data_IF_716225645958
#
_entry.id   IF_716225645958
#
_cell.length_a   1.000
_cell.length_b   1.000
_cell.length_c   1.000
_cell.angle_alpha   90.00
_cell.angle_beta   90.00
_cell.angle_gamma   90.00
#
_symmetry.space_group_name_H-M   'P 1'
#
loop_
_entity.id
_entity.type
_entity.pdbx_description
1 polymer ?
#
# COMPACT_ATOMS: atom_id res chain seq x y z
N UNK A 1 10.97 -26.73 26.59
CA UNK A 1 11.91 -26.57 25.89
C UNK A 1 11.02 -24.96 24.45
N UNK A 2 10.06 -24.71 25.12
CA UNK A 2 9.45 -24.10 23.79
C UNK A 2 9.32 -21.85 24.19
N UNK A 3 9.39 -21.89 25.56
CA UNK A 3 9.46 -20.47 25.83
C UNK A 3 10.43 -19.83 25.18
N UNK A 4 11.82 -20.20 25.67
CA UNK A 4 12.58 -19.35 25.25
C UNK A 4 13.43 -19.11 23.82
N UNK A 5 12.69 -19.83 23.19
CA UNK A 5 13.55 -19.75 21.77
C UNK A 5 12.43 -18.89 21.35
N UNK A 6 11.33 -18.08 21.43
CA UNK A 6 10.48 -17.38 21.03
C UNK A 6 11.09 -15.68 21.48
N UNK A 7 11.16 -15.70 22.53
CA UNK A 7 12.32 -14.58 23.48
C UNK A 7 13.67 -14.10 22.52
N UNK A 8 14.36 -15.29 22.26
CA UNK A 8 15.23 -15.39 21.47
C UNK A 8 15.54 -14.27 19.92
N UNK A 9 14.39 -15.38 19.42
CA UNK A 9 14.05 -14.57 18.00
C UNK A 9 13.65 -12.83 18.14
N UNK A 10 12.34 -13.13 18.67
CA UNK A 10 12.37 -11.12 19.24
C UNK A 10 13.76 -10.22 19.31
N UNK A 11 14.11 -11.07 20.25
CA UNK A 11 15.28 -9.80 20.93
C UNK A 11 16.06 -9.97 19.15
N UNK A 12 16.68 -10.82 18.66
CA UNK A 12 17.75 -10.93 17.14
C UNK A 12 16.81 -10.09 16.41
N UNK A 13 15.75 -9.97 16.32
CA UNK A 13 14.66 -9.53 15.28
C UNK A 13 14.65 -7.75 15.99
N UNK A 14 14.66 -6.94 17.17
CA UNK A 14 14.90 -6.25 17.40
C UNK A 14 16.36 -5.15 16.74
N UNK A 15 17.28 -6.50 17.59
CA UNK A 15 18.80 -5.74 16.88
C UNK A 15 19.02 -5.77 15.58
N UNK A 16 18.41 -6.24 14.46
CA UNK A 16 18.55 -6.31 13.69
C UNK A 16 17.97 -5.14 12.72
N UNK A 17 16.74 -4.83 13.10
CA UNK A 17 15.59 -3.87 13.42
C UNK A 17 16.62 -2.37 13.39
N UNK A 18 17.23 -2.18 15.10
CA UNK A 18 17.88 -1.41 15.46
C UNK A 18 19.24 -1.04 14.13
N UNK A 19 19.68 -2.24 14.38
CA UNK A 19 21.30 -2.25 13.40
C UNK A 19 20.83 -1.53 12.01
N UNK A 20 19.94 -1.74 11.42
CA UNK A 20 19.63 -1.36 10.17
C UNK A 20 19.03 0.24 10.44
N UNK A 21 18.54 0.37 11.56
CA UNK A 21 18.60 2.00 11.75
C UNK A 21 19.78 2.63 12.52
N UNK A 22 20.67 2.27 12.49
CA UNK A 22 21.80 2.77 12.82
C UNK A 22 22.61 3.11 11.46
N UNK A 23 22.41 1.52 10.69
CA UNK A 23 23.39 1.87 9.41
C UNK A 23 22.72 2.61 8.43
N UNK A 24 21.15 3.12 8.36
CA UNK A 24 20.80 4.18 7.42
C UNK A 24 21.19 5.59 8.55
N UNK A 25 21.03 5.57 9.16
CA UNK A 25 21.40 7.21 10.07
C UNK A 25 23.20 6.85 10.01
N UNK A 26 24.03 6.47 9.86
CA UNK A 26 25.27 6.31 9.77
C UNK A 26 25.69 6.91 8.49
N UNK A 27 24.81 6.09 7.16
CA UNK A 27 25.18 6.70 5.98
C UNK A 27 24.38 7.82 5.54
N UNK A 28 23.36 8.55 6.06
CA UNK A 28 23.08 9.62 6.36
C UNK A 28 24.19 10.88 6.57
N UNK A 29 25.28 10.44 7.81
CA UNK A 29 25.92 11.05 8.39
C UNK A 29 26.88 11.32 7.82
N UNK A 30 28.10 10.06 7.02
CA UNK A 30 28.65 9.95 6.24
C UNK A 30 28.91 10.52 4.83
N UNK A 31 27.81 10.99 4.22
CA UNK A 31 27.50 12.05 2.90
C UNK A 31 27.46 13.11 2.93
N UNK A 32 27.63 14.00 3.76
CA UNK A 32 27.90 15.40 4.31
C UNK A 32 26.56 16.28 4.44
N UNK A 33 26.04 16.79 5.73
CA UNK A 33 25.24 17.30 5.97
C UNK A 33 24.63 18.52 4.74
N UNK A 34 24.07 18.05 3.87
CA UNK A 34 23.13 18.54 3.07
C UNK A 34 21.63 17.42 3.35
N UNK A 35 20.78 19.07 4.05
CA UNK A 35 19.32 18.33 4.45
C UNK A 35 18.62 17.85 2.49
N UNK A 36 18.59 16.18 2.77
CA UNK A 36 17.78 15.66 1.51
C UNK A 36 16.11 15.38 2.01
N UNK A 37 15.88 16.56 2.42
CA UNK A 37 14.42 16.97 2.32
C UNK A 37 14.02 18.00 1.03
N UNK A 38 14.04 16.45 0.03
CA UNK A 38 13.15 17.16 -1.30
C UNK A 38 11.78 16.89 -0.82
N UNK A 39 11.56 18.26 -0.49
CA UNK A 39 9.75 17.87 -0.51
C UNK A 39 9.02 18.22 -1.75
N UNK A 40 9.63 17.32 -2.69
CA UNK A 40 9.54 17.55 -4.37
C UNK A 40 9.03 16.07 -4.46
N UNK A 41 9.53 15.28 -3.62
CA UNK A 41 9.65 13.63 -4.30
C UNK A 41 8.13 12.70 -3.72
N UNK A 42 7.58 13.53 -3.34
CA UNK A 42 5.85 12.62 -2.76
C UNK A 42 5.07 13.45 -4.12
N UNK A 43 5.55 15.04 -4.45
CA UNK A 43 4.48 15.67 -5.50
C UNK A 43 3.12 16.00 -4.94
N UNK A 44 2.69 16.57 -4.88
CA UNK A 44 1.26 17.34 -4.86
C UNK A 44 0.22 16.00 -5.45
N UNK A 45 -1.12 15.97 -4.86
CA UNK A 45 -2.01 15.22 -5.02
C UNK A 45 -2.39 15.05 -6.83
N UNK A 46 -1.91 13.78 -7.29
CA UNK A 46 -1.97 13.59 -8.64
C UNK A 46 -3.39 13.30 -9.11
N UNK A 47 -4.30 13.63 -10.08
CA UNK A 47 -5.08 13.07 -10.70
C UNK A 47 -4.81 11.23 -11.67
N UNK A 48 -3.87 11.39 -12.15
CA UNK A 48 -3.06 10.44 -12.97
C UNK A 48 -2.84 8.77 -11.50
N UNK A 49 -2.66 9.45 -10.39
CA UNK A 49 -2.24 8.52 -9.10
C UNK A 49 -3.75 7.64 -8.88
N UNK A 50 -4.93 8.52 -8.51
CA UNK A 50 -6.19 8.15 -8.70
C UNK A 50 -6.71 7.23 -9.61
N UNK A 51 -7.37 5.84 -8.90
CA UNK A 51 -8.07 4.93 -9.86
C UNK A 51 -9.31 4.68 -8.80
N UNK A 52 -10.48 3.80 -9.59
CA UNK A 52 -11.00 3.39 -8.97
C UNK A 52 -10.59 1.88 -8.89
N UNK A 53 -11.03 1.07 -7.99
CA UNK A 53 -10.83 -0.42 -7.51
C UNK A 53 -11.67 -1.04 -8.01
N UNK A 54 -12.62 -0.69 -6.86
CA UNK A 54 -14.08 -1.45 -7.19
C UNK A 54 -15.05 -0.36 -6.05
N UNK A 55 -16.52 -0.83 -6.63
CA UNK A 55 -17.85 0.17 -6.38
C UNK A 55 -19.09 -0.78 -5.92
N UNK A 56 -19.33 -0.57 -4.64
CA UNK A 56 -20.63 -1.48 -4.14
C UNK A 56 -21.83 -0.25 -4.04
N UNK A 57 -22.72 -0.48 -4.89
CA UNK A 57 -23.83 -0.14 -5.26
C UNK A 57 -24.89 -0.03 -3.70
N UNK A 58 -24.80 -0.87 -2.47
CA UNK A 58 -26.02 -1.06 -1.68
C UNK A 58 -25.40 0.28 -0.74
N UNK A 59 -27.07 0.27 -0.32
CA UNK A 59 -26.98 2.06 0.35
C UNK A 59 -26.87 3.34 -0.37
N UNK A 60 -26.17 4.17 0.40
CA UNK A 60 -25.67 5.09 -0.34
C UNK A 60 -23.84 5.03 -1.32
N UNK A 61 -24.18 3.83 -1.29
CA UNK A 61 -22.69 3.14 -2.29
C UNK A 61 -21.33 3.55 -1.46
N UNK A 62 -20.58 2.20 -1.78
CA UNK A 62 -19.09 2.42 -1.26
C UNK A 62 -18.09 2.28 -2.76
N UNK A 63 -17.32 3.12 -2.63
CA UNK A 63 -16.16 3.50 -3.75
C UNK A 63 -14.77 2.46 -3.49
N UNK A 64 -14.10 2.07 -3.69
CA UNK A 64 -12.56 1.72 -3.24
C UNK A 64 -11.69 2.71 -4.59
N UNK A 65 -10.75 3.16 -3.88
CA UNK A 65 -9.62 4.21 -4.97
C UNK A 65 -8.07 3.77 -4.10
N UNK A 66 -7.55 4.07 -5.25
CA UNK A 66 -5.65 3.90 -4.97
C UNK A 66 -5.52 5.59 -5.41
N UNK A 67 -4.50 5.89 -4.51
CA UNK A 67 -3.99 7.33 -4.76
C UNK A 67 -2.36 7.75 -4.27
N UNK A 68 -2.13 8.70 -4.57
CA UNK A 68 -0.90 9.44 -3.77
C UNK A 68 -1.55 10.09 -2.54
N UNK A 69 -0.49 10.54 -1.42
CA UNK A 69 -0.60 11.55 -0.45
C UNK A 69 -1.72 12.04 -0.77
N UNK A 70 -2.71 12.86 -0.29
CA UNK A 70 -3.51 13.50 -0.67
C UNK A 70 -3.34 14.54 -0.28
N UNK A 71 -1.94 15.40 -0.18
CA UNK A 71 -1.94 16.91 0.11
C UNK A 71 -1.13 17.61 -0.70
N UNK A 72 -1.78 19.32 -0.61
CA UNK A 72 -1.56 19.72 -1.52
C UNK A 72 -0.63 21.00 -1.04
N UNK A 73 0.62 21.49 -0.56
CA UNK A 73 1.07 23.10 0.03
C UNK A 73 0.55 22.58 1.47
N UNK A 74 1.00 21.14 2.15
CA UNK A 74 1.06 21.19 3.24
C UNK A 74 -0.31 20.76 4.51
N UNK A 75 -1.48 20.73 3.29
CA UNK A 75 -2.57 20.64 3.69
C UNK A 75 -3.04 19.44 3.24
N UNK A 76 -4.51 19.05 3.95
CA UNK A 76 -5.28 17.67 3.21
C UNK A 76 -6.15 18.26 2.22
N UNK A 77 -6.16 17.97 0.88
CA UNK A 77 -6.52 18.43 -0.67
C UNK A 77 -7.75 17.68 -0.46
N UNK A 78 -9.05 17.64 0.38
CA UNK A 78 -10.31 17.17 0.31
C UNK A 78 -10.79 17.64 -0.91
N UNK A 79 -11.23 18.52 -1.26
CA UNK A 79 -12.02 19.18 -2.34
C UNK A 79 -11.81 18.43 -3.71
N UNK A 80 -10.21 18.60 -3.84
CA UNK A 80 -9.44 18.09 -4.74
C UNK A 80 -9.51 16.55 -5.21
N UNK A 81 -9.44 15.94 -3.87
CA UNK A 81 -9.60 14.81 -3.74
C UNK A 81 -10.70 13.74 -4.36
N UNK A 82 -11.96 14.36 -3.42
CA UNK A 82 -13.27 14.08 -3.85
C UNK A 82 -13.51 14.56 -5.32
N UNK A 83 -13.14 15.31 -6.24
CA UNK A 83 -12.79 15.86 -7.01
C UNK A 83 -12.82 15.17 -8.54
N UNK A 84 -11.34 14.38 -7.86
CA UNK A 84 -10.46 13.48 -8.91
C UNK A 84 -11.25 12.00 -8.97
N UNK A 85 -11.81 11.71 -7.54
CA UNK A 85 -12.41 10.44 -7.37
C UNK A 85 -13.90 10.15 -8.26
N UNK A 86 -14.61 11.28 -8.42
CA UNK A 86 -15.72 11.46 -8.91
C UNK A 86 -15.63 11.78 -10.66
N UNK A 87 -14.13 12.67 -10.92
CA UNK A 87 -14.10 12.15 -12.30
C UNK A 87 -13.65 10.61 -12.83
N UNK A 88 -13.17 10.00 -12.03
CA UNK A 88 -12.47 8.58 -12.29
C UNK A 88 -13.94 7.85 -12.27
N UNK A 89 -14.48 7.42 -11.32
CA UNK A 89 -16.15 7.25 -11.42
C UNK A 89 -16.82 7.13 -12.74
N UNK A 90 -16.70 8.57 -13.39
CA UNK A 90 -17.51 8.56 -14.02
C UNK A 90 -16.92 8.28 -15.59
N UNK A 91 -15.37 8.41 -15.83
CA UNK A 91 -14.49 7.78 -16.72
C UNK A 91 -15.12 5.95 -16.52
N UNK A 92 -15.42 5.29 -15.85
CA UNK A 92 -15.52 4.19 -15.45
C UNK A 92 -16.95 3.67 -15.52
N UNK A 93 -17.59 4.54 -16.10
CA UNK A 93 -19.41 4.36 -16.04
C UNK A 93 -19.62 4.07 -14.60
N UNK A 94 -19.37 4.80 -13.50
CA UNK A 94 -19.85 3.83 -12.03
C UNK A 94 -20.36 5.35 -11.64
N UNK A 95 -21.46 5.26 -10.42
CA UNK A 95 -22.67 6.40 -10.63
C UNK A 95 -21.87 6.88 -9.33
N UNK A 96 -21.97 8.53 -9.46
CA UNK A 96 -21.46 9.43 -8.49
C UNK A 96 -22.47 10.17 -7.47
N UNK A 97 -22.08 10.30 -5.72
CA UNK A 97 -23.00 11.00 -5.60
C UNK A 97 -23.15 12.49 -5.77
N UNK A 98 -24.35 13.27 -5.36
CA UNK A 98 -24.22 14.61 -5.50
C UNK A 98 -23.79 15.16 -4.61
N UNK A 99 -22.17 15.22 -4.53
CA UNK A 99 -21.88 15.89 -3.16
C UNK A 99 -22.02 17.30 -2.90
N UNK A 100 -22.68 18.46 -3.29
CA UNK A 100 -23.23 19.05 -2.88
C UNK A 100 -24.45 19.38 -1.86
N UNK A 101 -25.42 17.92 -2.36
CA UNK A 101 -26.59 17.93 -1.32
C UNK A 101 -26.51 16.89 -0.42
N UNK A 102 -25.43 15.81 -0.46
CA UNK A 102 -25.55 14.31 0.20
C UNK A 102 -23.97 14.75 1.01
N UNK A 103 -23.04 15.18 0.71
CA UNK A 103 -22.36 14.94 1.27
C UNK A 103 -21.07 13.83 1.07
N UNK A 104 -20.09 13.63 1.15
CA UNK A 104 -19.27 12.23 1.19
C UNK A 104 -17.99 11.98 2.50
N UNK A 105 -18.35 10.67 3.17
CA UNK A 105 -17.55 9.88 4.01
C UNK A 105 -16.21 9.37 3.26
N UNK A 106 -15.19 9.86 3.98
CA UNK A 106 -13.68 9.76 3.60
C UNK A 106 -13.28 8.75 4.40
N UNK A 107 -12.93 7.21 4.24
CA UNK A 107 -11.78 6.32 4.79
C UNK A 107 -10.55 6.13 4.49
N UNK A 108 -9.47 6.98 5.36
CA UNK A 108 -8.43 6.89 4.64
C UNK A 108 -7.26 6.03 5.26
N UNK A 109 -6.75 5.29 4.54
CA UNK A 109 -6.05 4.18 4.57
C UNK A 109 -4.25 4.67 4.24
N UNK A 110 -3.25 5.30 4.89
CA UNK A 110 -2.34 5.83 5.30
C UNK A 110 -1.41 4.44 5.08
N UNK A 111 -0.80 3.69 4.12
CA UNK A 111 0.21 3.12 4.05
C UNK A 111 1.80 3.51 4.23
N UNK A 112 1.67 5.04 5.31
CA UNK A 112 3.10 5.78 5.18
C UNK A 112 3.87 5.07 6.67
N UNK A 113 5.11 5.04 6.50
CA UNK A 113 5.83 4.65 7.89
C UNK A 113 6.00 5.73 8.54
N UNK A 114 6.90 5.24 10.08
CA UNK A 114 7.40 6.60 11.00
C UNK A 114 8.02 7.39 10.46
N UNK A 115 8.94 7.04 8.94
CA UNK A 115 9.66 8.41 8.09
C UNK A 115 8.69 9.58 7.77
N UNK A 116 7.30 9.43 7.54
CA UNK A 116 6.75 10.21 6.65
C UNK A 116 5.94 10.82 8.14
N UNK A 117 5.88 10.93 9.10
CA UNK A 117 5.56 11.56 10.36
C UNK A 117 4.78 12.90 10.29
N UNK A 118 5.37 14.02 9.21
CA UNK A 118 4.85 14.92 8.93
C UNK A 118 3.72 14.69 7.61
N UNK A 119 3.41 13.95 7.36
CA UNK A 119 2.64 13.60 6.57
C UNK A 119 1.62 13.34 6.75
N UNK A 120 1.71 11.86 7.90
CA UNK A 120 0.93 10.49 8.60
C UNK A 120 -0.21 12.40 9.50
N UNK A 121 0.40 13.43 9.99
CA UNK A 121 0.39 14.38 10.76
C UNK A 121 -0.90 15.71 9.95
N UNK A 122 -0.28 15.53 8.52
CA UNK A 122 -1.26 16.40 7.71
C UNK A 122 -2.18 15.74 7.87
N UNK A 123 -2.74 14.53 7.63
CA UNK A 123 -4.00 13.68 7.49
C UNK A 123 -4.77 13.52 8.68
N UNK A 124 -3.98 13.05 9.94
CA UNK A 124 -4.36 13.00 11.32
C UNK A 124 -5.16 14.46 11.45
N UNK A 125 -4.54 15.48 11.70
CA UNK A 125 -5.46 16.52 12.07
C UNK A 125 -6.31 17.18 11.65
N UNK A 126 -6.29 17.09 10.18
CA UNK A 126 -7.44 16.76 8.88
C UNK A 126 -9.11 16.08 9.52
N UNK A 127 -8.41 14.87 10.05
CA UNK A 127 -9.91 14.09 10.38
C UNK A 127 -10.21 14.41 12.08
N UNK A 128 -9.50 14.57 12.49
CA UNK A 128 -9.56 14.81 13.98
C UNK A 128 -10.49 16.34 13.90
N UNK A 129 -9.94 17.42 13.42
CA UNK A 129 -10.34 18.77 13.24
C UNK A 129 -12.24 18.85 12.38
N UNK A 130 -11.96 17.79 11.54
CA UNK A 130 -13.21 17.10 10.56
C UNK A 130 -13.98 15.87 10.53
N UNK A 131 -14.25 15.58 12.05
CA UNK A 131 -14.85 13.54 12.18
C UNK A 131 -15.79 13.65 11.20
N UNK A 132 -17.08 14.86 10.49
CA UNK A 132 -18.56 14.58 10.22
C UNK A 132 -17.86 14.33 8.19
N UNK A 133 -16.03 14.44 7.43
CA UNK A 133 -15.70 14.02 6.42
C UNK A 133 -14.97 12.82 6.86
N UNK A 134 -14.84 12.36 7.84
CA UNK A 134 -14.15 10.58 7.64
C UNK A 134 -13.18 10.15 8.37
N UNK A 135 -12.65 9.26 8.63
CA UNK A 135 -11.92 8.66 9.49
C UNK A 135 -10.63 8.45 9.01
N UNK A 136 -9.34 8.48 9.72
CA UNK A 136 -7.62 7.59 9.14
C UNK A 136 -7.82 6.67 9.90
N UNK A 137 -6.86 6.03 9.27
CA UNK A 137 -6.24 4.48 9.57
C UNK A 137 -4.73 4.79 9.16
N UNK A 138 -3.53 4.70 9.92
CA UNK A 138 -2.87 4.58 9.64
C UNK A 138 -1.97 2.67 9.88
N UNK A 139 -1.64 2.28 8.37
CA UNK A 139 -1.43 0.68 8.26
C UNK A 139 -0.27 0.78 7.60
N UNK A 140 1.16 0.59 7.73
CA UNK A 140 2.61 1.03 7.38
C UNK A 140 2.58 -0.59 6.56
N UNK A 141 3.25 -0.10 5.47
CA UNK A 141 3.81 -0.84 4.38
C UNK A 141 5.52 -0.81 4.28
N UNK A 142 6.02 -1.82 4.36
CA UNK A 142 7.36 -1.95 3.97
C UNK A 142 7.86 -2.67 3.03
N UNK A 143 7.02 -3.64 3.02
CA UNK A 143 7.46 -4.85 1.84
C UNK A 143 8.55 -5.20 2.30
N UNK A 144 9.70 -6.21 1.23
CA UNK A 144 10.71 -7.42 1.26
C UNK A 144 11.86 -7.17 1.07
N UNK A 145 12.83 -6.99 1.79
CA UNK A 145 14.19 -6.91 1.01
C UNK A 145 14.55 -8.06 0.50
N UNK A 146 14.22 -9.61 0.58
CA UNK A 146 14.24 -10.72 0.07
C UNK A 146 13.19 -11.25 -1.07
N UNK A 147 13.39 -11.29 -2.11
CA UNK A 147 12.87 -11.95 -3.16
C UNK A 147 11.87 -13.45 -2.67
N UNK A 148 11.22 -14.15 -2.78
CA UNK A 148 10.52 -15.21 -2.42
C UNK A 148 10.91 -16.14 -3.26
N UNK A 149 10.86 -15.59 -4.70
CA UNK A 149 11.61 -16.41 -5.84
C UNK A 149 13.26 -17.08 -6.24
N UNK A 150 13.96 -16.25 -4.74
CA UNK A 150 15.26 -16.70 -4.43
C UNK A 150 15.40 -17.59 -3.60
N UNK A 151 14.28 -17.95 -2.53
CA UNK A 151 14.25 -19.23 -1.36
C UNK A 151 14.02 -20.49 -2.25
N UNK A 152 14.01 -21.25 -1.55
CA UNK A 152 13.96 -22.63 -1.27
C UNK A 152 12.43 -22.87 -1.52
N UNK A 153 11.58 -24.01 -2.07
CA UNK A 153 10.40 -24.29 -1.62
C UNK A 153 9.65 -24.61 -0.21
N UNK A 154 11.02 -24.47 0.14
CA UNK A 154 10.58 -25.07 2.13
C UNK A 154 10.74 -23.52 2.57
N UNK A 155 11.66 -23.06 1.88
CA UNK A 155 12.37 -21.95 2.99
C UNK A 155 10.91 -21.03 2.62
N UNK A 156 10.35 -21.06 1.85
CA UNK A 156 8.98 -20.04 0.50
C UNK A 156 8.04 -20.46 1.79
N UNK A 157 7.64 -21.42 1.81
CA UNK A 157 6.36 -21.96 2.39
C UNK A 157 6.45 -21.38 3.65
N UNK A 158 8.02 -21.19 4.34
CA UNK A 158 7.66 -21.39 6.49
C UNK A 158 7.48 -18.96 6.25
N UNK A 159 8.16 -18.91 5.06
CA UNK A 159 7.76 -17.26 5.44
C UNK A 159 6.72 -16.77 5.15
N UNK A 160 6.27 -17.74 4.08
CA UNK A 160 4.63 -16.78 4.00
C UNK A 160 3.56 -17.14 4.72
N UNK A 161 4.26 -18.39 5.25
CA UNK A 161 3.03 -18.73 6.63
C UNK A 161 3.43 -18.19 7.62
N UNK A 162 4.16 -17.18 8.03
CA UNK A 162 4.50 -16.05 9.15
C UNK A 162 3.95 -15.04 8.68
N UNK A 163 3.13 -14.54 7.24
CA UNK A 163 3.38 -13.05 6.47
C UNK A 163 2.01 -12.71 7.56
N UNK A 164 1.29 -13.32 8.19
CA UNK A 164 0.66 -13.14 9.15
C UNK A 164 1.12 -12.32 10.24
N UNK A 165 2.29 -12.11 10.96
CA UNK A 165 2.84 -11.61 12.16
C UNK A 165 3.67 -11.12 11.34
N UNK A 166 3.94 -10.38 9.92
CA UNK A 166 4.74 -9.21 9.50
C UNK A 166 4.09 -7.94 9.75
N UNK A 167 5.02 -6.77 9.32
CA UNK A 167 4.67 -5.60 9.39
C UNK A 167 3.52 -5.42 8.84
N UNK A 168 3.70 -5.56 7.46
CA UNK A 168 2.82 -5.19 6.25
C UNK A 168 1.54 -6.08 6.58
N UNK A 169 1.13 -7.00 7.09
CA UNK A 169 0.50 -8.15 7.48
C UNK A 169 -0.90 -8.13 6.31
N UNK A 170 -0.45 -8.16 5.04
CA UNK A 170 -1.27 -7.91 3.85
C UNK A 170 -2.32 -8.79 3.96
N UNK A 171 -2.74 -10.24 4.27
CA UNK A 171 -2.99 -11.22 4.79
C UNK A 171 -4.63 -10.91 5.43
N UNK A 172 -4.44 -10.03 6.50
CA UNK A 172 -5.13 -9.10 7.44
C UNK A 172 -5.43 -7.85 6.51
N UNK A 173 -4.50 -7.18 5.98
CA UNK A 173 -5.31 -5.56 5.46
C UNK A 173 -6.49 -5.86 3.89
N UNK A 174 -5.89 -7.29 2.96
CA UNK A 174 -6.40 -6.66 2.26
C UNK A 174 -7.71 -7.57 2.18
N UNK A 175 -8.45 -8.52 2.93
CA UNK A 175 -9.88 -9.17 3.36
C UNK A 175 -10.08 -7.90 3.88
N UNK A 176 -9.87 -7.01 4.78
CA UNK A 176 -10.44 -5.65 5.96
C UNK A 176 -10.81 -5.03 5.09
N UNK A 177 -10.26 -4.39 4.22
CA UNK A 177 -10.25 -3.33 2.99
C UNK A 177 -11.33 -4.21 2.09
N UNK A 178 -11.51 -5.59 1.46
CA UNK A 178 -12.63 -5.70 1.04
C UNK A 178 -13.99 -6.39 1.49
N UNK A 179 -13.91 -6.13 2.89
CA UNK A 179 -15.18 -6.17 3.76
C UNK A 179 -15.65 -4.84 4.01
N UNK A 180 -14.80 -3.90 3.52
CA UNK A 180 -15.20 -2.55 4.39
C UNK A 180 -15.97 -2.05 2.75
N UNK A 181 -15.61 -2.66 1.86
CA UNK A 181 -16.16 -2.09 0.66
C UNK A 181 -17.51 -2.84 0.36
N UNK A 182 -17.99 -4.15 1.16
CA UNK A 182 -18.79 -4.95 1.06
C UNK A 182 -19.86 -5.13 1.88
N UNK A 183 -19.78 -4.21 2.97
CA UNK A 183 -19.97 -3.93 3.98
C UNK A 183 -21.96 -4.49 4.07
N UNK A 184 -22.25 -5.89 5.14
CA UNK A 184 -23.64 -6.26 5.05
C UNK A 184 -24.65 -4.94 6.24
N UNK A 185 -23.97 -3.95 6.45
CA UNK A 185 -24.59 -3.00 6.59
C UNK A 185 -24.29 -1.34 6.09
N UNK A 186 -25.42 -1.39 4.38
CA UNK A 186 -25.03 -0.22 4.22
C UNK A 186 -24.76 0.92 4.57
N UNK A 187 -23.91 2.33 3.82
CA UNK A 187 -23.63 3.10 4.49
C UNK A 187 -24.85 3.69 4.13
N UNK A 188 -25.05 5.21 5.10
CA UNK A 188 -26.14 5.89 5.42
C UNK A 188 -25.92 7.49 4.34
N UNK A 189 -24.36 7.58 4.63
CA UNK A 189 -23.59 8.45 3.34
C UNK A 189 -22.37 7.78 2.38
N UNK A 190 -22.81 8.03 1.53
CA UNK A 190 -21.82 7.97 0.22
C UNK A 190 -20.35 7.51 0.98
N UNK A 191 -19.81 6.31 0.87
CA UNK A 191 -18.30 6.33 1.23
C UNK A 191 -17.13 6.17 0.16
N UNK A 192 -16.33 6.84 0.15
CA UNK A 192 -14.86 6.87 -0.44
C UNK A 192 -13.75 6.37 0.62
N UNK A 193 -13.71 4.69 0.31
CA UNK A 193 -12.23 4.18 0.87
C UNK A 193 -11.28 4.07 -0.24
N UNK A 194 -10.22 4.51 0.36
CA UNK A 194 -8.62 4.76 0.06
C UNK A 194 -7.57 4.45 0.63
N UNK A 195 -6.78 3.68 -0.18
CA UNK A 195 -5.36 3.82 0.80
C UNK A 195 -4.27 4.49 -0.20
N UNK A 196 -3.11 4.78 0.11
CA UNK A 196 -2.20 5.51 -0.60
C UNK A 196 -0.66 5.20 0.27
N UNK A 197 0.60 5.38 -0.41
CA UNK A 197 1.61 6.64 0.54
C UNK A 197 2.16 7.60 -0.04
N UNK A 198 3.43 7.93 -0.35
CA UNK A 198 3.69 9.14 -0.34
C UNK A 198 3.54 9.06 -1.74
N UNK A 199 4.16 8.58 -2.78
CA UNK A 199 3.98 8.92 -4.47
C UNK A 199 2.78 8.01 -4.86
N UNK A 200 2.08 7.24 -4.32
CA UNK A 200 0.69 6.86 -4.41
C UNK A 200 1.61 5.40 -5.77
N UNK A 201 2.99 4.46 -5.68
CA UNK A 201 3.66 3.88 -6.45
C UNK A 201 4.01 2.56 -5.73
N UNK A 202 5.07 3.03 -5.20
CA UNK A 202 5.37 1.74 -4.43
C UNK A 202 4.53 0.62 -3.45
N UNK A 203 4.33 1.20 -2.06
CA UNK A 203 3.30 0.43 -1.01
C UNK A 203 1.93 0.74 -1.81
N UNK A 204 1.75 1.55 -1.95
CA UNK A 204 0.31 1.55 -2.99
C UNK A 204 -0.01 0.40 -3.96
N UNK A 205 0.87 0.43 -4.90
CA UNK A 205 1.13 -0.40 -5.78
C UNK A 205 1.14 -2.13 -5.13
N UNK A 206 2.19 -2.44 -4.09
CA UNK A 206 2.09 -3.25 -3.26
C UNK A 206 0.29 -3.91 -2.93
N UNK A 207 -0.41 -2.82 -2.16
CA UNK A 207 -1.15 -3.01 -1.54
C UNK A 207 -2.67 -3.10 -3.18
N UNK A 208 -2.79 -2.67 -4.22
CA UNK A 208 -3.40 -2.42 -5.14
C UNK A 208 -3.38 -3.81 -5.98
N UNK A 209 -1.96 -4.66 -6.13
CA UNK A 209 -1.66 -5.40 -6.90
C UNK A 209 -2.06 -6.79 -6.01
N UNK A 210 -1.91 -6.61 -4.88
CA UNK A 210 -2.49 -7.80 -4.05
C UNK A 210 -4.26 -8.14 -3.90
N UNK A 211 -4.89 -6.99 -4.06
CA UNK A 211 -6.15 -6.70 -3.86
C UNK A 211 -6.49 -7.32 -5.14
N UNK A 212 -5.81 -6.88 -6.34
CA UNK A 212 -6.91 -7.13 -7.57
C UNK A 212 -5.88 -8.62 -7.86
N UNK A 213 -5.15 -9.31 -7.35
CA UNK A 213 -4.41 -10.73 -7.08
C UNK A 213 -5.96 -11.71 -6.82
N UNK A 214 -6.47 -11.09 -5.44
CA UNK A 214 -7.29 -12.08 -5.09
C UNK A 214 -8.79 -11.83 -5.20
N UNK A 215 -9.05 -10.97 -5.93
CA UNK A 215 -10.96 -10.17 -5.89
C UNK A 215 -10.63 -9.75 -7.33
N UNK A 216 -9.56 -9.86 -8.36
CA UNK A 216 -10.37 -9.39 -9.52
C UNK A 216 -9.38 -10.39 -10.60
N UNK A 217 -8.96 -10.69 -10.07
CA UNK A 217 -8.22 -12.29 -11.35
C UNK A 217 -7.14 -12.03 -11.79
N UNK A 218 -6.03 -11.20 -11.10
CA UNK A 218 -4.96 -11.00 -12.04
C UNK A 218 -3.82 -11.86 -11.48
N UNK A 219 -2.74 -12.00 -12.21
CA UNK A 219 -2.02 -12.53 -12.08
C UNK A 219 -0.87 -11.94 -11.42
N UNK A 220 0.01 -12.39 -11.00
CA UNK A 220 1.17 -11.76 -10.37
C UNK A 220 2.12 -10.44 -11.43
N UNK A 221 2.12 -10.89 -12.49
CA UNK A 221 2.27 -10.19 -13.98
C UNK A 221 1.34 -9.36 -14.60
N UNK A 222 0.11 -9.01 -14.52
CA UNK A 222 -0.77 -8.59 -14.84
C UNK A 222 -0.76 -6.77 -13.43
N UNK A 223 -0.78 -7.75 -12.57
CA UNK A 223 -1.04 -6.60 -11.23
C UNK A 223 0.34 -5.78 -11.36
N UNK A 224 1.82 -6.27 -11.52
CA UNK A 224 2.33 -5.66 -11.76
C UNK A 224 2.61 -4.44 -12.63
N UNK A 225 2.48 -5.46 -14.11
CA UNK A 225 2.41 -4.63 -14.84
C UNK A 225 1.31 -2.86 -14.67
N UNK A 226 0.26 -3.43 -14.53
CA UNK A 226 -0.64 -1.91 -14.26
C UNK A 226 -0.49 -1.44 -13.14
N UNK A 227 0.35 -1.66 -12.00
CA UNK A 227 0.80 -0.91 -10.99
C UNK A 227 2.19 -0.03 -11.05
N UNK A 228 2.70 -0.46 -12.20
CA UNK A 228 3.80 0.53 -12.85
C UNK A 228 3.28 1.40 -14.19
N UNK A 229 1.75 0.67 -14.78
CA UNK A 229 1.37 1.78 -15.61
C UNK A 229 0.76 2.99 -15.22
N UNK A 230 0.60 2.71 -13.69
CA UNK A 230 -0.13 3.94 -12.91
C UNK A 230 1.07 4.32 -12.20
N UNK A 231 2.26 3.98 -11.72
CA UNK A 231 3.14 4.49 -11.08
C UNK A 231 4.01 5.46 -12.31
N UNK A 232 4.23 4.97 -13.34
CA UNK A 232 4.76 5.30 -15.04
C UNK A 232 6.53 5.01 -14.67
N UNK A 233 6.75 4.43 -13.60
CA UNK A 233 7.62 3.19 -13.73
C UNK A 233 7.59 1.90 -12.78
N UNK A 234 8.74 1.68 -12.90
CA UNK A 234 8.62 0.82 -12.13
C UNK A 234 8.40 1.09 -10.65
N UNK A 235 7.77 -0.55 -9.87
CA UNK A 235 7.52 0.00 -8.16
C UNK A 235 9.12 -0.58 -8.31
N UNK A 236 9.40 -0.28 -6.51
CA UNK A 236 10.44 -0.45 -5.99
C UNK A 236 10.58 -2.26 -5.56
N UNK A 237 11.51 -2.05 -5.68
CA UNK A 237 11.88 -4.38 -5.73
C UNK A 237 11.46 -4.65 -4.24
N UNK A 238 11.43 -3.77 -3.08
CA UNK A 238 11.08 -4.01 -2.06
C UNK A 238 9.34 -4.29 -2.19
N UNK A 239 8.30 -3.49 -2.66
CA UNK A 239 6.97 -3.72 -3.04
C UNK A 239 6.70 -4.62 -3.51
N UNK A 240 7.53 -4.93 -5.08
CA UNK A 240 7.49 -6.23 -5.68
C UNK A 240 7.80 -7.09 -5.14
N UNK A 241 8.80 -7.06 -4.12
CA UNK A 241 9.11 -8.36 -3.22
C UNK A 241 7.52 -8.97 -2.40
N UNK A 242 7.05 -7.89 -1.67
CA UNK A 242 5.86 -7.86 -0.80
C UNK A 242 4.82 -8.12 -1.99
N UNK A 243 4.56 -8.01 -3.16
CA UNK A 243 3.29 -8.22 -3.34
C UNK A 243 3.84 -9.40 -4.00
N UNK A 244 5.15 -9.94 -3.97
CA UNK A 244 5.08 -11.29 -4.84
C UNK A 244 5.07 -12.54 -3.27
N UNK A 245 5.42 -12.14 -1.94
CA UNK A 245 4.97 -13.02 -1.33
C UNK A 245 3.18 -13.36 -0.91
N UNK A 246 2.85 -11.94 -0.80
CA UNK A 246 1.27 -12.24 -0.76
C UNK A 246 0.76 -13.10 -2.33
N UNK A 247 1.24 -12.57 -3.45
CA UNK A 247 1.03 -14.23 -4.08
C UNK A 247 1.08 -15.62 -3.81
N UNK A 248 2.21 -15.36 -3.61
CA UNK A 248 2.82 -17.25 -2.79
C UNK A 248 1.92 -17.74 -1.73
N UNK A 249 1.55 -16.37 -0.89
CA UNK A 249 0.40 -16.77 0.24
C UNK A 249 -0.79 -16.65 -0.16
N UNK A 250 -1.37 -16.35 -1.05
CA UNK A 250 -2.21 -16.88 -1.77
C UNK A 250 -2.70 -18.44 -2.94
N UNK A 251 -1.31 -18.77 -2.85
CA UNK A 251 -1.27 -20.06 -3.45
C UNK A 251 -0.85 -20.96 -2.41
N UNK A 252 -0.50 -21.11 -1.41
CA UNK A 252 -0.08 -21.82 -0.50
C UNK A 252 -1.31 -22.03 0.64
N UNK A 253 -1.25 -21.00 1.35
CA UNK A 253 -2.51 -20.72 2.44
C UNK A 253 -4.08 -20.57 1.82
N UNK A 254 -4.15 -19.73 0.50
CA UNK A 254 -5.51 -19.66 0.23
C UNK A 254 -6.04 -20.92 -0.97
N UNK A 255 -5.05 -21.60 -1.37
CA UNK A 255 -5.42 -22.50 -2.74
C UNK A 255 -5.98 -21.77 -3.54
N UNK A 256 -5.25 -20.68 -4.06
CA UNK A 256 -5.48 -19.76 -5.69
C UNK A 256 -4.68 -20.64 -6.45
N UNK A 257 -4.78 -20.79 -7.78
CA UNK A 257 -3.98 -21.23 -8.78
C UNK A 257 -3.90 -20.36 -9.85
N UNK A 258 -3.14 -20.53 -11.27
CA UNK A 258 -2.64 -19.78 -12.21
C UNK A 258 -2.27 -18.05 -11.76
N UNK A 259 -1.73 -17.66 -10.93
CA UNK A 259 -1.32 -16.97 -10.39
C UNK A 259 0.23 -15.70 -11.10
N UNK A 260 0.63 -17.38 -11.73
CA UNK A 260 1.99 -17.16 -12.36
C UNK A 260 3.26 -16.31 -11.26
N UNK A 261 3.12 -16.49 -10.07
CA UNK A 261 4.31 -16.47 -9.04
C UNK A 261 5.56 -16.21 -9.42
N UNK A 262 6.07 -17.28 -9.72
CA UNK A 262 7.50 -17.49 -10.65
C UNK A 262 7.92 -17.04 -11.51
N UNK A 263 6.56 -16.60 -12.64
CA UNK A 263 7.26 -16.25 -14.05
C UNK A 263 7.22 -14.78 -14.45
N UNK A 264 7.70 -14.08 -12.84
CA UNK A 264 7.26 -12.74 -12.90
C UNK A 264 9.08 -12.57 -12.66
N UNK A 265 9.89 -12.45 -13.66
CA UNK A 265 11.19 -12.08 -13.63
C UNK A 265 11.14 -10.49 -13.10
N UNK A 266 11.73 -9.95 -12.23
CA UNK A 266 12.86 -9.11 -11.88
C UNK A 266 13.25 -8.59 -12.77
N UNK A 267 13.28 -8.01 -14.24
CA UNK A 267 14.54 -7.63 -15.17
C UNK A 267 15.58 -7.32 -14.33
N UNK A 268 16.56 -8.17 -14.29
CA UNK A 268 17.77 -7.78 -13.73
C UNK A 268 18.63 -6.95 -14.37
N UNK A 269 18.14 -5.71 -14.68
CA UNK A 269 18.61 -4.59 -15.09
C UNK A 269 19.71 -3.84 -14.38
N UNK A 270 20.30 -4.51 -13.30
CA UNK A 270 21.35 -4.19 -12.01
C UNK A 270 22.53 -4.72 -12.40
N UNK A 271 23.12 -4.16 -13.70
CA UNK A 271 24.58 -4.57 -14.08
C UNK A 271 25.01 -3.84 -12.36
N UNK A 272 25.62 -4.57 -11.58
CA UNK A 272 26.69 -4.31 -10.35
C UNK A 272 27.90 -3.84 -11.41
N UNK A 273 28.32 -2.63 -10.96
CA UNK A 273 29.75 -2.70 -11.60
C UNK A 273 30.65 -3.08 -11.07
N UNK A 274 30.91 -4.46 -10.78
CA UNK A 274 32.24 -4.63 -10.11
C UNK A 274 33.30 -4.10 -10.25
N UNK A 275 33.45 -3.20 -9.39
CA UNK A 275 34.88 -2.72 -8.89
C UNK A 275 35.79 -3.39 -8.31
N UNK A 276 36.82 -3.35 -9.56
CA UNK A 276 37.74 -4.57 -9.11
C UNK A 276 38.82 -3.21 -8.73
#
# INVERSE_FOLDING_TARGET
MGKNYKLFIKEEFKMIVAALSILLTSYVSATGGGSFYNPKLGGDLSYHKVRLLEYNGAGAGTWLFRTNLPAVNGSFAYDTLVSYMQQRSIEANVSFPNITTQGVKLVDISLLSVNSYSDIQIEKDFFEGNPDKGIFYNWPIVGSLVSPNWLSEAERIKEVAALNSSIDNLPSLIPKIRNAVLSDVPPSKPTMIFFHCEAGSDRTGQVAGSYMMQYHGYTAKQAYEWDNEVAQRQIASMSQNGLLFYCWWLTYQQGYKNLDCMNYSIASDIEIPIII
#
